data_IF_862154350716
#
_entry.id   IF_862154350716
#
_cell.length_a   1.000
_cell.length_b   1.000
_cell.length_c   1.000
_cell.angle_alpha   90.00
_cell.angle_beta   90.00
_cell.angle_gamma   90.00
#
_symmetry.space_group_name_H-M   'P 1'
#
loop_
_entity.id
_entity.type
_entity.pdbx_description
1 polymer ?
#
# COMPACT_ATOMS: atom_id res chain seq x y z
N UNK A 1 12.48 -11.65 -32.31
CA UNK A 1 12.01 -12.70 -32.25
C UNK A 1 12.03 -13.78 -30.90
N UNK A 2 10.76 -13.68 -30.43
CA UNK A 2 10.78 -14.57 -29.23
C UNK A 2 11.17 -16.00 -29.98
N UNK A 3 11.71 -16.88 -29.49
CA UNK A 3 12.04 -17.99 -30.03
C UNK A 3 11.78 -18.95 -29.19
N UNK A 4 11.20 -19.94 -29.72
CA UNK A 4 11.06 -21.55 -29.53
C UNK A 4 10.41 -21.85 -27.92
N UNK A 5 11.07 -21.59 -26.58
CA UNK A 5 10.23 -21.55 -25.64
C UNK A 5 8.86 -21.25 -24.73
N UNK A 6 8.04 -21.60 -25.51
CA UNK A 6 6.19 -20.73 -25.20
C UNK A 6 6.34 -20.96 -23.65
N UNK A 7 7.11 -22.01 -22.89
CA UNK A 7 6.99 -22.11 -21.46
C UNK A 7 7.88 -21.00 -20.76
N UNK A 8 9.22 -20.91 -20.98
CA UNK A 8 9.94 -19.68 -20.82
C UNK A 8 9.09 -18.15 -20.88
N UNK A 9 8.71 -18.13 -21.62
CA UNK A 9 7.89 -16.43 -21.99
C UNK A 9 6.51 -16.49 -21.32
N UNK A 10 6.10 -17.82 -21.14
CA UNK A 10 4.64 -17.73 -20.07
C UNK A 10 5.43 -17.92 -18.42
N UNK A 11 6.30 -18.19 -18.18
CA UNK A 11 7.21 -18.31 -17.10
C UNK A 11 7.71 -16.70 -16.61
N UNK A 12 8.41 -15.94 -17.55
CA UNK A 12 8.70 -14.59 -17.25
C UNK A 12 6.87 -13.77 -17.05
N UNK A 13 6.57 -14.06 -17.66
CA UNK A 13 5.13 -12.96 -17.74
C UNK A 13 3.96 -13.01 -16.59
N UNK A 14 4.01 -14.41 -15.90
CA UNK A 14 3.46 -15.10 -15.15
C UNK A 14 4.32 -14.84 -13.91
N UNK A 15 5.63 -14.98 -13.85
CA UNK A 15 6.31 -14.27 -12.65
C UNK A 15 6.53 -12.93 -12.27
N UNK A 16 6.56 -11.79 -13.29
CA UNK A 16 6.59 -10.45 -13.45
C UNK A 16 4.74 -10.14 -12.72
N UNK A 17 3.12 -10.72 -12.94
CA UNK A 17 2.34 -10.35 -12.68
C UNK A 17 2.31 -10.95 -11.33
N UNK A 18 3.08 -12.52 -11.07
CA UNK A 18 2.98 -12.49 -9.73
C UNK A 18 3.46 -11.76 -8.06
N UNK A 19 4.93 -11.51 -9.16
CA UNK A 19 5.45 -10.08 -8.21
C UNK A 19 4.63 -9.20 -7.58
N UNK A 20 3.86 -8.63 -8.83
CA UNK A 20 2.55 -7.53 -8.72
C UNK A 20 1.95 -7.67 -7.72
N UNK A 21 1.37 -8.84 -7.78
CA UNK A 21 0.10 -9.27 -7.04
C UNK A 21 0.45 -9.34 -5.76
N UNK A 22 1.57 -9.96 -5.54
CA UNK A 22 1.97 -10.30 -4.25
C UNK A 22 2.55 -9.29 -3.55
N UNK A 23 3.38 -8.15 -3.98
CA UNK A 23 3.19 -6.75 -3.51
C UNK A 23 2.07 -5.99 -2.90
N UNK A 24 0.84 -6.14 -4.22
CA UNK A 24 -0.43 -5.82 -3.64
C UNK A 24 -1.08 -6.55 -2.50
N UNK A 25 -0.76 -7.33 -2.35
CA UNK A 25 -1.45 -8.25 -1.13
C UNK A 25 -0.80 -8.21 -0.07
N UNK A 26 0.39 -7.77 0.35
CA UNK A 26 1.10 -7.60 1.03
C UNK A 26 0.90 -6.03 1.71
N UNK A 27 0.17 -5.23 0.85
CA UNK A 27 -0.64 -3.96 1.43
C UNK A 27 -1.68 -3.62 1.80
N UNK A 28 -2.54 -4.67 0.70
CA UNK A 28 -4.01 -4.96 1.65
C UNK A 28 -3.68 -5.46 3.07
N UNK A 29 -3.08 -6.46 3.52
CA UNK A 29 -2.80 -7.09 4.82
C UNK A 29 -2.62 -5.95 5.95
N UNK A 30 -1.55 -5.06 5.16
CA UNK A 30 -1.10 -4.25 6.80
C UNK A 30 -2.49 -2.94 6.82
N UNK A 31 -3.13 -2.98 5.59
CA UNK A 31 -4.27 -2.07 5.83
C UNK A 31 -5.19 -2.79 6.44
N UNK A 32 -5.78 -3.81 6.17
CA UNK A 32 -6.72 -4.59 6.89
C UNK A 32 -6.15 -4.45 8.55
N UNK A 33 -4.92 -5.21 8.93
CA UNK A 33 -4.37 -5.01 10.02
C UNK A 33 -4.31 -3.71 10.70
N UNK A 34 -4.48 -2.70 10.48
CA UNK A 34 -3.94 -1.46 10.99
C UNK A 34 -5.69 -0.93 11.43
N UNK A 35 -6.35 -1.43 10.03
CA UNK A 35 -7.62 -0.96 10.01
C UNK A 35 -8.39 -1.59 11.61
N UNK A 36 -8.38 -2.72 11.46
CA UNK A 36 -8.97 -3.72 12.37
C UNK A 36 -8.26 -3.39 13.98
N UNK A 37 -6.95 -2.68 13.82
CA UNK A 37 -6.47 -2.59 15.42
C UNK A 37 -7.17 -0.99 15.78
N UNK A 38 -7.49 0.00 14.88
CA UNK A 38 -7.73 0.98 15.40
C UNK A 38 -9.33 1.48 15.46
N UNK A 39 -9.83 0.71 15.20
CA UNK A 39 -11.34 0.52 15.30
C UNK A 39 -12.36 -0.62 15.32
N UNK A 40 -11.78 -1.89 15.74
CA UNK A 40 -12.03 -3.21 16.20
C UNK A 40 -11.96 -4.16 14.95
N UNK A 41 -12.23 -5.09 15.12
CA UNK A 41 -11.92 -5.93 14.42
C UNK A 41 -13.62 -6.85 13.36
N UNK A 42 -14.59 -5.57 13.25
CA UNK A 42 -15.90 -6.34 12.93
C UNK A 42 -16.02 -4.89 12.08
N UNK A 43 -16.25 -5.77 10.90
CA UNK A 43 -16.41 -4.81 9.53
C UNK A 43 -17.96 -3.91 9.19
N UNK A 44 -18.76 -4.23 10.17
CA UNK A 44 -19.90 -3.77 10.07
C UNK A 44 -19.62 -2.66 11.18
N UNK A 45 -19.46 -2.24 12.45
CA UNK A 45 -18.83 -1.09 13.08
C UNK A 45 -17.97 -0.43 12.46
N UNK A 46 -16.78 -0.66 11.56
CA UNK A 46 -15.32 -0.25 11.30
C UNK A 46 -15.61 -0.02 9.63
N UNK A 47 -15.85 1.34 9.61
CA UNK A 47 -16.34 1.80 7.67
C UNK A 47 -14.70 1.34 7.21
N UNK A 48 -13.77 1.84 7.58
CA UNK A 48 -11.82 1.60 6.86
C UNK A 48 -11.91 0.23 7.27
N UNK A 49 -12.18 -0.77 7.82
CA UNK A 49 -12.15 -1.90 7.77
C UNK A 49 -12.65 -2.52 6.74
N UNK A 50 -14.30 -2.33 6.53
CA UNK A 50 -14.79 -2.34 5.47
C UNK A 50 -14.18 -2.19 3.79
N UNK A 51 -13.83 -0.72 3.40
CA UNK A 51 -13.53 -0.21 2.67
C UNK A 51 -12.13 -1.62 2.17
N UNK A 52 -11.14 -1.27 3.33
CA UNK A 52 -10.05 -2.40 3.01
C UNK A 52 -10.55 -3.67 2.92
N UNK A 53 -11.07 -4.48 3.35
CA UNK A 53 -11.84 -5.94 2.81
C UNK A 53 -12.56 -5.55 1.59
N UNK A 54 -13.48 -4.65 1.51
CA UNK A 54 -13.11 -4.58 -0.20
C UNK A 54 -12.84 -4.97 -0.94
N UNK A 55 -11.89 -3.64 -0.94
CA UNK A 55 -10.62 -3.78 -1.74
C UNK A 55 -9.96 -4.77 -1.76
N UNK A 56 -9.18 -5.72 -0.84
CA UNK A 56 -9.12 -7.20 -1.01
C UNK A 56 -10.04 -7.69 -1.70
N UNK A 57 -11.10 -8.48 -1.63
CA UNK A 57 -12.16 -8.78 -2.14
C UNK A 57 -11.64 -8.61 -3.85
N UNK A 58 -11.98 -7.16 -4.56
CA UNK A 58 -12.06 -7.04 -5.67
C UNK A 58 -11.00 -7.28 -6.28
N UNK A 59 -9.52 -7.28 -5.53
CA UNK A 59 -8.68 -8.13 -5.72
C UNK A 59 -7.92 -8.93 -6.02
N UNK A 60 -9.10 -10.34 -5.93
CA UNK A 60 -8.97 -11.75 -5.64
C UNK A 60 -8.15 -11.77 -4.73
N UNK A 61 -8.19 -11.85 -3.36
CA UNK A 61 -7.85 -12.55 -1.90
C UNK A 61 -8.86 -13.07 -1.47
N UNK A 62 -8.00 -14.38 -0.96
CA UNK A 62 -8.51 -15.26 -0.38
C UNK A 62 -8.94 -14.75 0.95
N UNK A 63 -10.28 -14.90 1.34
CA UNK A 63 -10.88 -14.78 2.42
C UNK A 63 -10.52 -15.44 3.74
N UNK A 64 -9.45 -16.54 4.06
CA UNK A 64 -8.97 -16.80 4.91
C UNK A 64 -7.88 -16.20 4.68
N UNK A 65 -7.46 -15.63 3.95
CA UNK A 65 -6.25 -14.47 4.53
C UNK A 65 -6.32 -13.09 5.14
N UNK A 66 -7.53 -12.80 4.26
CA UNK A 66 -8.57 -11.67 5.14
C UNK A 66 -8.72 -11.84 6.59
N UNK A 67 -9.50 -12.82 6.96
CA UNK A 67 -9.41 -12.80 7.93
C UNK A 67 -8.06 -13.27 9.05
N UNK A 68 -7.46 -13.76 8.83
CA UNK A 68 -5.98 -13.94 9.63
C UNK A 68 -5.93 -12.60 9.71
N UNK A 69 -5.59 -11.66 8.28
CA UNK A 69 -4.61 -10.28 8.88
C UNK A 69 -5.75 -9.19 9.94
N UNK A 70 -6.94 -9.61 9.66
CA UNK A 70 -7.96 -9.16 10.87
C UNK A 70 -7.81 -9.05 11.94
N UNK A 71 -7.72 -11.24 12.37
CA UNK A 71 -7.25 -11.53 13.47
C UNK A 71 -5.98 -11.19 14.26
N UNK A 72 -4.71 -11.31 13.63
CA UNK A 72 -3.28 -10.70 13.54
C UNK A 72 -2.99 -9.90 14.65
N UNK A 73 -4.33 -9.51 15.24
CA UNK A 73 -4.17 -8.33 16.51
C UNK A 73 -4.00 -9.08 17.34
N UNK A 74 -4.77 -10.12 17.86
CA UNK A 74 -4.80 -10.95 19.12
C UNK A 74 -3.89 -11.34 20.13
N UNK A 75 -2.29 -11.59 19.18
CA UNK A 75 -1.07 -11.54 20.03
C UNK A 75 -0.87 -10.26 20.45
N UNK A 76 -1.00 -10.00 21.15
CA UNK A 76 0.21 -8.97 22.07
C UNK A 76 1.20 -9.06 21.65
N UNK A 77 2.47 -8.59 21.04
CA UNK A 77 3.70 -7.58 20.84
C UNK A 77 3.79 -6.72 20.51
N UNK A 78 4.10 -5.73 21.46
CA UNK A 78 4.37 -4.29 21.26
C UNK A 78 5.51 -4.22 20.62
N UNK A 79 5.92 -5.11 20.07
CA UNK A 79 6.97 -4.47 18.87
C UNK A 79 6.52 -4.57 17.60
N UNK A 80 5.52 -5.12 17.27
CA UNK A 80 5.27 -4.97 15.82
C UNK A 80 4.05 -3.76 15.45
N UNK A 81 4.05 -2.32 16.09
CA UNK A 81 3.27 -1.39 16.00
C UNK A 81 3.59 -0.86 14.55
N UNK A 82 2.96 -1.47 13.38
CA UNK A 82 2.84 0.06 12.31
C UNK A 82 2.23 0.68 12.40
N UNK A 83 3.37 2.16 12.19
CA UNK A 83 2.94 3.24 12.17
C UNK A 83 2.19 3.85 10.91
N UNK A 84 1.45 5.20 10.28
CA UNK A 84 1.39 5.33 9.35
C UNK A 84 1.78 6.49 9.26
N UNK A 85 2.64 7.10 8.27
CA UNK A 85 3.49 8.22 7.81
C UNK A 85 3.19 8.88 6.55
N UNK A 86 3.23 9.93 6.51
CA UNK A 86 2.68 10.44 5.15
C UNK A 86 4.43 11.64 4.94
N UNK A 87 4.96 11.10 4.14
CA UNK A 87 6.13 11.90 3.20
C UNK A 87 5.69 12.65 2.14
N UNK A 88 6.19 13.93 2.03
CA UNK A 88 6.43 14.97 1.25
C UNK A 88 6.95 15.34 0.47
N UNK A 89 6.97 15.61 -1.12
CA UNK A 89 8.40 15.99 -1.59
C UNK A 89 8.25 16.53 -2.96
N UNK A 90 9.09 17.03 -3.40
CA UNK A 90 9.27 17.36 -5.34
C UNK A 90 10.01 16.29 -6.23
N UNK A 91 9.31 15.48 -7.06
CA UNK A 91 10.80 15.05 -7.69
C UNK A 91 10.91 16.08 -9.54
N UNK A 92 11.06 15.84 -9.93
CA UNK A 92 12.21 15.78 -11.78
C UNK A 92 10.40 17.03 -12.23
N UNK A 93 11.08 18.25 -12.40
CA UNK A 93 10.36 19.44 -13.13
C UNK A 93 9.52 20.52 -11.61
N UNK A 94 9.95 19.74 -10.64
CA UNK A 94 8.88 20.53 -9.35
C UNK A 94 7.73 19.66 -9.42
N UNK A 95 7.67 18.53 -10.04
CA UNK A 95 6.05 17.70 -9.81
C UNK A 95 6.30 17.55 -7.92
N UNK A 96 4.93 17.91 -7.49
CA UNK A 96 4.39 17.72 -5.86
C UNK A 96 4.09 16.19 -5.97
N UNK A 97 4.65 15.58 -4.98
CA UNK A 97 4.50 14.20 -4.28
C UNK A 97 3.98 13.92 -3.24
N UNK A 98 3.39 13.37 -2.64
CA UNK A 98 2.47 12.99 -1.43
C UNK A 98 2.78 11.40 -1.18
N UNK A 99 3.21 10.55 -0.64
CA UNK A 99 4.01 9.41 -0.34
C UNK A 99 2.82 9.14 1.01
N UNK A 100 1.36 7.92 0.94
CA UNK A 100 1.31 7.50 2.08
C UNK A 100 1.67 5.95 2.30
N UNK A 101 2.16 5.91 3.92
CA UNK A 101 3.11 4.61 3.75
C UNK A 101 2.96 3.92 5.67
N UNK A 102 2.78 2.92 5.21
CA UNK A 102 2.71 1.77 6.49
C UNK A 102 3.81 1.49 6.77
N UNK A 103 4.39 1.28 8.07
CA UNK A 103 5.67 0.90 8.39
C UNK A 103 6.26 0.46 10.07
N UNK A 104 6.68 -0.31 10.28
CA UNK A 104 7.07 -0.85 11.11
C UNK A 104 8.45 0.00 11.74
N UNK A 105 9.05 0.88 10.69
CA UNK A 105 10.19 1.75 11.19
C UNK A 105 10.12 2.53 10.03
N UNK A 106 10.16 3.76 11.41
CA UNK A 106 10.36 5.37 10.08
C UNK A 106 11.71 5.42 9.73
N UNK A 107 12.79 5.31 10.67
CA UNK A 107 13.74 5.54 9.88
C UNK A 107 14.67 5.07 9.07
N UNK A 108 14.24 3.47 8.72
CA UNK A 108 14.27 2.41 7.68
C UNK A 108 13.68 3.17 6.54
N UNK A 109 12.23 3.22 6.46
CA UNK A 109 11.27 4.00 5.21
C UNK A 109 12.16 5.52 4.81
N UNK A 110 12.02 6.36 5.69
CA UNK A 110 12.79 7.57 5.88
C UNK A 110 13.79 7.52 4.64
N UNK A 111 14.50 6.68 5.06
CA UNK A 111 15.87 6.48 4.39
C UNK A 111 15.86 5.93 2.78
N UNK A 112 14.70 5.03 2.76
CA UNK A 112 14.97 4.34 1.68
C UNK A 112 13.85 5.59 0.57
N UNK A 113 13.14 6.58 1.39
CA UNK A 113 12.32 7.09 0.47
C UNK A 113 13.35 8.43 0.08
N UNK A 114 14.10 8.27 0.70
CA UNK A 114 15.05 9.94 0.52
C UNK A 114 15.77 9.62 -0.36
N UNK A 115 16.46 8.39 -0.44
CA UNK A 115 17.47 7.60 -1.63
C UNK A 115 16.42 7.66 -2.80
N UNK A 116 15.59 7.27 -2.63
CA UNK A 116 14.65 6.98 -3.99
C UNK A 116 14.47 8.83 -4.81
N UNK A 117 14.17 9.36 -4.22
CA UNK A 117 14.13 10.91 -4.52
C UNK A 117 15.37 11.41 -5.12
N UNK A 118 16.66 11.33 -4.59
CA UNK A 118 18.00 11.66 -4.60
C UNK A 118 18.04 10.76 -6.21
N UNK A 119 17.87 9.92 -6.19
CA UNK A 119 18.18 8.97 -7.45
C UNK A 119 17.12 9.33 -8.80
N UNK A 120 16.29 9.82 -8.72
CA UNK A 120 15.41 10.55 -9.73
C UNK A 120 15.31 12.13 -9.59
N UNK A 121 16.54 12.57 -9.30
CA UNK A 121 16.66 14.12 -9.03
C UNK A 121 15.05 14.88 -8.89
N UNK A 122 14.80 14.21 -7.66
CA UNK A 122 14.08 14.79 -6.76
C UNK A 122 14.44 14.98 -5.20
N UNK A 123 13.77 15.81 -4.17
CA UNK A 123 14.24 15.73 -2.77
C UNK A 123 12.96 15.84 -1.73
N UNK A 124 12.92 14.78 -1.42
CA UNK A 124 12.11 15.04 0.00
C UNK A 124 12.26 15.97 1.00
N UNK A 125 10.72 16.46 1.06
CA UNK A 125 10.35 18.13 1.83
C UNK A 125 10.07 17.61 3.04
N UNK A 126 10.00 18.52 3.66
CA UNK A 126 9.49 18.68 5.48
C UNK A 126 7.52 18.14 5.53
N UNK A 127 7.05 18.24 6.27
CA UNK A 127 5.59 17.77 6.50
C UNK A 127 4.97 19.30 6.35
N UNK A 128 3.86 19.52 5.26
CA UNK A 128 3.53 20.31 5.14
C UNK A 128 4.05 21.26 3.61
N UNK A 129 5.19 20.82 2.99
CA UNK A 129 5.66 21.24 1.82
C UNK A 129 4.65 21.03 0.29
N UNK A 130 3.93 20.22 -0.05
CA UNK A 130 2.93 19.92 -0.91
C UNK A 130 1.92 19.82 -0.69
N UNK A 131 1.42 19.42 1.12
CA UNK A 131 0.11 18.96 1.69
C UNK A 131 -0.98 20.11 1.09
N UNK A 132 -0.74 21.05 0.67
CA UNK A 132 -1.62 22.40 0.46
C UNK A 132 -1.98 22.40 -0.86
N UNK A 133 -1.44 21.79 -2.08
CA UNK A 133 -1.58 21.27 -3.57
C UNK A 133 -2.41 20.39 -3.53
N UNK A 134 -2.99 19.28 -2.39
CA UNK A 134 -3.99 18.57 -2.93
C UNK A 134 -5.15 18.24 -1.92
N UNK A 135 -6.20 18.40 -2.34
CA UNK A 135 -7.16 17.91 -1.35
C UNK A 135 -7.49 16.10 -1.07
N UNK A 136 -8.35 15.84 -0.18
CA UNK A 136 -8.53 14.41 -0.10
C UNK A 136 -10.30 14.83 -0.23
N UNK A 137 -10.42 13.70 -1.32
CA UNK A 137 -11.72 13.17 -1.85
C UNK A 137 -12.24 11.97 -1.73
N UNK A 138 -13.42 11.68 -1.65
CA UNK A 138 -13.47 10.35 -2.10
C UNK A 138 -14.26 10.46 -3.50
N UNK A 139 -13.72 9.16 -4.11
CA UNK A 139 -13.89 8.87 -5.61
C UNK A 139 -14.56 7.45 -5.71
N UNK A 140 -15.93 8.12 -6.34
CA UNK A 140 -16.74 6.85 -6.72
C UNK A 140 -16.77 6.75 -8.30
N UNK A 141 -16.60 5.96 -8.82
CA UNK A 141 -16.48 5.88 -10.53
C UNK A 141 -17.59 4.83 -10.99
N UNK A 142 -18.36 5.06 -11.72
CA UNK A 142 -19.28 3.96 -12.70
C UNK A 142 -18.50 3.87 -14.18
N UNK A 143 -18.40 2.13 -14.36
CA UNK A 143 -18.15 2.12 -15.98
C UNK A 143 -19.44 2.59 -16.70
N UNK A 144 -18.38 3.43 -18.05
CA UNK A 144 -19.29 3.75 -19.35
C UNK A 144 -20.10 2.72 -20.06
N UNK A 145 -21.10 2.61 -20.20
CA UNK A 145 -22.09 1.72 -20.38
C UNK A 145 -21.63 1.54 -22.11
#
# INVERSE_FOLDING_TARGET
MAGHSKFKNIMHRKGAQDKKRAKLFSRLIREISVAAKIGGTDPDSNPRLRAAVNNALSSNMAKDNIQKAINKNNTNSDNDQILEIIYEGFGPGGTAIIIESMTDNKNRSASEIRSTFSKYNGNLGISGSVKHNFKKTGIISYSQK
#
